data_IF_803178892235
#
_entry.id   IF_803178892235
#
_cell.length_a   1.000
_cell.length_b   1.000
_cell.length_c   1.000
_cell.angle_alpha   90.00
_cell.angle_beta   90.00
_cell.angle_gamma   90.00
#
_symmetry.space_group_name_H-M   'P 1'
#
loop_
_entity.id
_entity.type
_entity.pdbx_description
1 polymer ?
#
# COMPACT_ATOMS: atom_id res chain seq x y z
N UNK A 1 -12.50 -0.56 2.26
CA UNK A 1 -11.79 -0.29 0.90
C UNK A 1 -11.67 -1.15 -0.36
N UNK A 2 -11.43 -1.30 -1.38
CA UNK A 2 -11.06 -2.93 -1.90
C UNK A 2 -9.89 -2.68 -2.44
N UNK A 3 -9.36 -3.96 -2.22
CA UNK A 3 -8.14 -3.99 -2.52
C UNK A 3 -7.93 -4.70 -3.73
N UNK A 4 -8.93 -5.49 -4.30
CA UNK A 4 -8.85 -6.01 -5.80
C UNK A 4 -9.25 -4.53 -6.83
N UNK A 5 -10.19 -3.52 -6.14
CA UNK A 5 -9.96 -2.58 -7.57
C UNK A 5 -8.53 -1.98 -7.63
N UNK A 6 -7.75 -1.48 -6.34
CA UNK A 6 -6.76 -1.12 -5.74
C UNK A 6 -5.80 -2.00 -6.88
N UNK A 7 -5.63 -3.26 -7.00
CA UNK A 7 -4.75 -4.22 -7.92
C UNK A 7 -5.01 -3.73 -9.46
N UNK A 8 -6.45 -3.55 -9.81
CA UNK A 8 -6.31 -3.24 -11.18
C UNK A 8 -5.98 -1.96 -11.11
N UNK A 9 -5.62 -1.20 -10.26
CA UNK A 9 -5.13 0.33 -10.84
C UNK A 9 -3.95 0.46 -10.63
N UNK A 10 -3.13 -0.45 -9.77
CA UNK A 10 -2.09 -0.95 -10.29
C UNK A 10 -1.03 -1.40 -11.24
N UNK A 11 -2.09 -2.43 -11.93
CA UNK A 11 -1.86 -3.29 -13.13
C UNK A 11 -1.85 -2.20 -14.44
N UNK A 12 -2.97 -1.09 -14.25
CA UNK A 12 -2.69 -0.74 -15.36
C UNK A 12 -1.87 0.21 -15.52
N UNK A 13 -0.88 0.89 -14.54
CA UNK A 13 0.53 1.27 -14.44
C UNK A 13 1.35 0.71 -14.52
N UNK A 14 1.45 -0.38 -14.46
CA UNK A 14 2.42 -1.60 -14.34
C UNK A 14 3.38 -1.47 -15.32
N UNK A 15 4.77 -1.04 -15.13
CA UNK A 15 6.26 -1.48 -15.76
C UNK A 15 6.57 -2.49 -15.81
N UNK A 16 6.30 -3.62 -16.50
CA UNK A 16 7.22 -5.24 -16.19
C UNK A 16 8.83 -4.95 -16.51
N UNK A 17 9.02 -4.61 -17.56
CA UNK A 17 10.62 -3.26 -17.73
C UNK A 17 10.84 -3.51 -16.13
N UNK A 18 10.36 -2.13 -15.30
CA UNK A 18 11.34 -2.00 -14.21
C UNK A 18 11.28 -2.93 -12.66
N UNK A 19 10.53 -4.41 -12.80
CA UNK A 19 10.43 -5.02 -12.05
C UNK A 19 11.83 -5.62 -11.86
N UNK A 20 12.57 -6.11 -12.62
CA UNK A 20 13.56 -7.00 -12.06
C UNK A 20 14.87 -5.91 -11.48
N UNK A 21 14.65 -4.66 -11.98
CA UNK A 21 15.70 -3.62 -11.45
C UNK A 21 15.17 -3.13 -9.96
N UNK A 22 13.79 -3.07 -9.75
CA UNK A 22 13.21 -3.06 -8.39
C UNK A 22 13.50 -3.77 -7.49
N UNK A 23 13.29 -4.77 -8.17
CA UNK A 23 13.62 -6.55 -6.88
C UNK A 23 15.27 -6.62 -6.34
N UNK A 24 15.79 -6.21 -7.73
CA UNK A 24 17.07 -6.50 -7.25
C UNK A 24 17.83 -5.37 -6.09
N UNK A 25 17.52 -4.14 -6.36
CA UNK A 25 17.38 -3.47 -5.12
C UNK A 25 16.95 -3.46 -3.92
N UNK A 26 15.50 -4.57 -3.73
CA UNK A 26 15.79 -4.92 -2.49
C UNK A 26 15.49 -6.91 -2.65
N UNK A 27 17.28 -6.44 -3.14
CA UNK A 27 17.79 -8.09 -2.55
C UNK A 27 16.87 -8.92 -3.08
N UNK A 28 16.21 -8.62 -3.94
CA UNK A 28 14.94 -10.09 -4.79
C UNK A 28 13.91 -10.63 -3.19
N UNK A 29 13.92 -10.10 -2.69
CA UNK A 29 13.27 -10.74 -1.41
C UNK A 29 11.76 -10.33 -1.28
N UNK A 30 11.06 -9.52 -2.31
CA UNK A 30 9.84 -9.06 -2.78
C UNK A 30 9.68 -8.84 -3.95
N UNK A 31 8.26 -9.39 -4.18
CA UNK A 31 7.98 -9.16 -5.57
C UNK A 31 7.52 -7.74 -5.48
N UNK A 32 7.36 -7.32 -7.15
CA UNK A 32 6.78 -5.94 -7.37
C UNK A 32 5.85 -5.76 -8.30
N UNK A 33 5.03 -5.13 -8.35
CA UNK A 33 4.24 -4.98 -10.12
C UNK A 33 5.34 -4.03 -10.91
N UNK A 34 6.10 -3.43 -10.79
CA UNK A 34 6.61 -2.65 -11.35
C UNK A 34 5.94 -0.49 -11.43
N UNK A 35 5.14 -0.46 -10.44
CA UNK A 35 5.05 0.63 -10.17
C UNK A 35 5.95 1.65 -9.64
N UNK A 36 6.36 2.42 -10.35
CA UNK A 36 6.92 3.22 -9.45
C UNK A 36 6.62 4.38 -8.51
N UNK A 37 7.36 4.66 -7.57
CA UNK A 37 6.93 5.55 -6.49
C UNK A 37 6.12 7.15 -6.96
N UNK A 38 6.81 7.91 -7.70
CA UNK A 38 5.71 9.08 -8.06
C UNK A 38 4.44 8.47 -8.77
N UNK A 39 4.05 7.45 -9.39
CA UNK A 39 2.55 7.03 -9.75
C UNK A 39 2.00 6.10 -8.79
N UNK A 40 2.74 5.16 -7.86
CA UNK A 40 2.21 4.76 -6.37
C UNK A 40 1.14 6.04 -6.29
N UNK A 41 2.28 7.13 -5.68
CA UNK A 41 1.35 8.20 -5.06
C UNK A 41 0.20 8.80 -5.50
N UNK A 42 0.35 9.00 -6.69
CA UNK A 42 -1.11 9.61 -7.65
C UNK A 42 -1.85 8.87 -7.74
N UNK A 43 -2.06 7.31 -7.43
CA UNK A 43 -2.83 6.32 -6.72
C UNK A 43 -3.30 6.18 -6.04
N UNK A 44 -2.69 6.55 -5.01
CA UNK A 44 -2.93 6.13 -3.68
C UNK A 44 -3.85 7.58 -2.56
N UNK A 45 -3.20 8.67 -3.61
CA UNK A 45 -4.26 10.16 -3.43
C UNK A 45 -5.31 10.14 -4.09
N UNK A 46 -5.83 9.74 -5.13
CA UNK A 46 -7.23 9.58 -5.93
C UNK A 46 -8.00 8.63 -5.45
N UNK A 47 -7.69 7.64 -4.25
CA UNK A 47 -7.78 6.24 -4.29
C UNK A 47 -8.24 6.47 -2.80
N UNK A 48 -7.86 6.97 -2.26
CA UNK A 48 -8.00 7.50 -0.81
C UNK A 48 -8.72 8.61 -0.34
N UNK A 49 -9.28 9.42 -1.63
CA UNK A 49 -9.98 10.85 -1.71
C UNK A 49 -11.60 10.04 -1.24
N UNK A 50 -12.01 9.49 -1.54
CA UNK A 50 -13.55 8.94 -1.08
C UNK A 50 -13.52 8.59 0.72
N UNK A 51 -12.00 7.88 1.18
CA UNK A 51 -12.23 7.24 2.26
C UNK A 51 -11.25 8.27 3.62
N UNK A 52 -10.99 9.58 2.85
CA UNK A 52 -10.28 10.47 4.01
C UNK A 52 -11.22 10.77 5.30
N UNK A 53 -12.56 10.56 5.28
CA UNK A 53 -13.47 11.02 6.50
C UNK A 53 -14.03 10.16 7.38
N UNK A 54 -13.44 8.78 6.59
CA UNK A 54 -13.88 7.21 7.74
C UNK A 54 -13.01 7.00 8.15
N UNK A 55 -13.04 6.06 9.55
CA UNK A 55 -12.74 5.76 10.53
C UNK A 55 -11.26 5.22 9.84
N UNK A 56 -10.25 4.88 10.46
CA UNK A 56 -8.80 3.70 9.63
C UNK A 56 -9.77 2.31 9.57
N UNK A 57 -9.52 2.13 8.02
CA UNK A 57 -9.87 1.01 7.67
C UNK A 57 -8.79 -0.50 8.19
N UNK A 58 -8.97 -1.17 8.64
CA UNK A 58 -7.93 -1.72 9.45
C UNK A 58 -7.70 -2.97 8.84
N UNK A 59 -9.06 -3.67 8.34
CA UNK A 59 -9.54 -4.70 7.30
C UNK A 59 -9.07 -4.34 5.94
N UNK A 60 -8.72 -3.25 5.27
CA UNK A 60 -7.96 -2.56 4.02
C UNK A 60 -6.17 -2.68 4.29
N UNK A 61 -6.08 -2.37 5.29
CA UNK A 61 -4.37 -2.36 5.63
C UNK A 61 -3.85 -3.75 6.10
N UNK A 62 -4.52 -4.56 6.76
CA UNK A 62 -4.32 -6.00 6.68
C UNK A 62 -4.31 -6.59 5.75
N UNK A 63 -5.29 -6.77 4.84
CA UNK A 63 -5.20 -7.45 3.27
C UNK A 63 -4.36 -6.73 2.42
N UNK A 64 -3.61 -5.37 2.46
CA UNK A 64 -2.87 -4.65 1.53
C UNK A 64 -1.58 -5.69 2.15
N UNK A 65 -1.25 -5.85 3.42
CA UNK A 65 -0.20 -6.16 4.15
C UNK A 65 0.27 -8.20 3.70
N UNK A 66 -0.87 -8.37 3.26
CA UNK A 66 -1.28 -9.74 2.55
C UNK A 66 -0.89 -10.02 1.01
N UNK A 67 -0.78 -9.09 0.81
CA UNK A 67 -0.74 -8.68 -0.66
C UNK A 67 0.99 -9.14 -1.13
N UNK A 68 1.67 -9.89 -2.30
CA UNK A 68 2.47 -10.71 -2.55
C UNK A 68 3.23 -9.37 -3.16
N UNK A 69 3.27 -7.91 -3.61
CA UNK A 69 3.72 -7.27 -4.05
C UNK A 69 4.04 -6.05 -3.30
N UNK A 70 5.49 -5.74 -3.17
CA UNK A 70 5.88 -4.68 -2.22
C UNK A 70 4.99 -3.34 -2.05
N UNK A 71 4.66 -3.12 -2.96
CA UNK A 71 3.65 -2.07 -3.25
C UNK A 71 2.53 -1.50 -2.74
N UNK A 72 1.67 -2.64 -2.42
CA UNK A 72 0.52 -2.53 -1.45
C UNK A 72 1.56 -2.15 -0.02
N UNK A 73 2.18 -3.00 0.40
CA UNK A 73 2.55 -2.31 2.13
C UNK A 73 3.17 -0.86 1.98
N UNK A 74 3.42 -0.54 0.97
CA UNK A 74 3.91 1.28 0.91
C UNK A 74 2.29 1.46 0.99
N UNK A 75 1.62 1.22 0.02
CA UNK A 75 0.13 1.97 -0.03
C UNK A 75 -0.42 1.69 1.76
N UNK A 76 0.08 0.98 2.55
CA UNK A 76 -0.47 0.70 3.44
C UNK A 76 -0.16 1.47 4.49
N UNK A 77 1.23 1.56 4.60
CA UNK A 77 2.12 2.70 5.44
C UNK A 77 1.63 3.98 5.18
N UNK A 78 1.79 4.63 3.77
CA UNK A 78 1.39 5.80 3.09
C UNK A 78 -0.38 6.13 4.00
N UNK A 79 -1.07 5.02 3.72
CA UNK A 79 -2.34 5.30 4.14
C UNK A 79 -2.59 5.18 5.94
N UNK A 80 -1.53 4.89 6.88
CA UNK A 80 -1.54 4.60 8.03
C UNK A 80 -1.19 6.48 8.17
N UNK A 81 0.32 6.84 7.66
CA UNK A 81 1.10 8.19 7.75
C UNK A 81 -0.26 9.12 7.74
N UNK A 82 -1.08 9.21 6.85
CA UNK A 82 -2.26 10.24 6.51
C UNK A 82 -3.45 9.76 7.49
N UNK A 83 -3.23 8.63 8.43
CA UNK A 83 -4.66 8.60 9.33
C UNK A 83 -3.56 8.85 10.78
N UNK A 84 -2.59 9.40 10.92
CA UNK A 84 -1.74 8.86 12.32
C UNK A 84 -2.16 9.69 13.28
N UNK A 85 -3.46 10.94 13.21
CA UNK A 85 -3.58 11.98 13.77
C UNK A 85 -5.32 11.19 14.99
N UNK A 86 -5.33 9.97 13.81
CA UNK A 86 -6.47 8.77 14.54
C UNK A 86 -6.24 7.92 15.31
N UNK A 87 -4.58 7.31 15.06
CA UNK A 87 -4.29 6.64 15.32
C UNK A 87 -4.13 6.49 17.48
N UNK A 88 -4.71 5.63 17.98
CA UNK A 88 -4.56 5.65 19.42
C UNK A 88 -3.73 4.29 20.20
N UNK A 89 -2.96 4.50 21.49
CA UNK A 89 -2.68 3.51 22.18
C UNK A 89 -2.88 2.13 22.12
N UNK A 90 -4.08 2.15 21.79
CA UNK A 90 -5.00 0.88 21.36
C UNK A 90 -4.86 0.32 20.29
N UNK A 91 -4.19 1.12 19.19
CA UNK A 91 -3.77 0.43 17.83
C UNK A 91 -2.71 -0.18 17.80
N UNK A 92 -1.19 0.10 19.01
CA UNK A 92 -0.43 -0.48 18.65
C UNK A 92 0.00 -1.85 18.75
N UNK A 93 -0.82 -2.53 19.52
CA UNK A 93 -1.00 -4.60 18.90
C UNK A 93 -0.97 -4.61 17.53
N UNK A 94 -2.57 -3.96 16.83
CA UNK A 94 -2.11 -4.33 15.23
C UNK A 94 -0.89 -3.75 14.32
N UNK A 95 -0.29 -2.64 14.83
CA UNK A 95 1.08 -1.72 14.29
C UNK A 95 1.76 -2.58 14.34
N UNK A 96 2.38 -3.63 15.47
CA UNK A 96 3.21 -4.94 15.83
C UNK A 96 3.14 -5.88 14.92
N UNK A 97 1.93 -6.47 14.45
CA UNK A 97 1.36 -7.33 13.66
C UNK A 97 2.21 -7.15 12.20
N UNK A 98 2.19 -5.77 11.76
CA UNK A 98 2.45 -5.34 10.76
C UNK A 98 4.35 -5.30 10.63
N UNK A 99 4.90 -5.43 11.51
CA UNK A 99 6.63 -5.66 11.75
C UNK A 99 7.13 -6.48 11.14
#
# INVERSE_FOLDING_TARGET
MDTKILLKLLEDQADPAKVPAMEAYMKNKFSLLGVQKPILKKIEREFFKSFIKNPIDWTFVEECWQQPYREFQYIAMDYLDKKKKELRPEDFPKLKELA
#
